data_IF_227569408303
#
_entry.id   IF_227569408303
#
_cell.length_a   1.000
_cell.length_b   1.000
_cell.length_c   1.000
_cell.angle_alpha   90.00
_cell.angle_beta   90.00
_cell.angle_gamma   90.00
#
_symmetry.space_group_name_H-M   'P 1'
#
loop_
_entity.id
_entity.type
_entity.pdbx_description
1 polymer ?
#
# COMPACT_ATOMS: atom_id res chain seq x y z
N UNK A 1 25.24 14.27 -7.18
CA UNK A 1 25.41 12.99 -8.21
C UNK A 1 24.99 12.87 -9.22
N UNK A 2 25.36 13.78 -9.92
CA UNK A 2 24.47 14.07 -11.30
C UNK A 2 25.36 13.81 -12.67
N UNK A 3 26.40 13.07 -12.30
CA UNK A 3 27.11 12.21 -13.24
C UNK A 3 26.81 10.27 -13.48
N UNK A 4 26.11 10.51 -12.36
CA UNK A 4 25.86 8.73 -11.85
C UNK A 4 24.22 8.59 -12.86
N UNK A 5 24.17 7.26 -13.41
CA UNK A 5 22.82 7.15 -13.30
C UNK A 5 22.88 5.59 -12.51
N UNK A 6 21.44 5.62 -11.90
CA UNK A 6 21.20 4.35 -11.26
C UNK A 6 20.80 3.35 -12.09
N UNK A 7 21.34 2.29 -12.07
CA UNK A 7 20.90 1.03 -13.11
C UNK A 7 19.82 0.23 -11.82
N UNK A 8 18.82 -0.83 -11.96
CA UNK A 8 18.64 -1.77 -11.04
C UNK A 8 18.85 -2.77 -12.00
N UNK A 9 19.85 -3.47 -11.10
CA UNK A 9 19.72 -5.30 -11.71
C UNK A 9 18.57 -5.74 -11.53
N UNK A 10 17.69 -6.42 -11.99
CA UNK A 10 16.83 -7.29 -12.00
C UNK A 10 17.25 -8.42 -10.89
N UNK A 11 16.37 -8.14 -9.01
CA UNK A 11 16.69 -9.44 -8.95
C UNK A 11 16.00 -10.65 -8.83
N UNK A 12 17.26 -11.79 -8.08
CA UNK A 12 16.84 -13.25 -8.36
C UNK A 12 15.45 -13.51 -7.78
N UNK A 13 14.28 -13.33 -8.64
CA UNK A 13 12.87 -13.92 -8.36
C UNK A 13 13.14 -15.11 -7.43
N UNK A 14 13.16 -15.10 -6.63
CA UNK A 14 12.71 -16.18 -5.41
C UNK A 14 11.21 -16.58 -5.76
N UNK A 15 10.95 -18.13 -5.71
CA UNK A 15 10.10 -18.80 -6.18
C UNK A 15 8.82 -18.18 -5.25
N UNK A 16 7.73 -18.14 -5.30
CA UNK A 16 6.65 -17.65 -4.77
C UNK A 16 6.02 -18.80 -4.42
N UNK A 17 5.74 -18.98 -3.41
CA UNK A 17 5.13 -20.65 -2.66
C UNK A 17 3.47 -19.84 -3.03
N UNK A 18 2.71 -20.90 -2.62
CA UNK A 18 1.14 -20.58 -3.26
C UNK A 18 0.67 -20.00 -2.20
N UNK A 19 0.71 -19.76 -1.38
CA UNK A 19 0.36 -18.89 -0.37
C UNK A 19 0.88 -17.52 0.78
N UNK A 20 2.23 -17.65 -0.09
CA UNK A 20 2.58 -16.21 -0.18
C UNK A 20 1.95 -14.95 -0.77
N UNK A 21 1.49 -13.57 -0.91
CA UNK A 21 1.18 -12.65 -1.03
C UNK A 21 2.05 -11.67 -0.82
N UNK A 22 2.87 -11.44 -1.92
CA UNK A 22 3.47 -10.36 -1.88
C UNK A 22 2.92 -8.81 -2.26
N UNK A 23 2.61 -8.02 -1.47
CA UNK A 23 1.83 -6.74 -1.44
C UNK A 23 3.20 -5.33 -1.74
N UNK A 24 2.50 -4.76 -2.79
CA UNK A 24 3.39 -3.64 -3.20
C UNK A 24 2.83 -2.40 -3.30
N UNK A 25 3.50 -1.62 -3.32
CA UNK A 25 3.22 -0.03 -3.15
C UNK A 25 2.14 0.22 -4.05
N UNK A 26 2.08 0.00 -5.55
CA UNK A 26 1.15 0.47 -6.40
C UNK A 26 0.34 -0.51 -6.49
N UNK A 27 -0.13 -1.67 -6.20
CA UNK A 27 -0.89 -2.64 -6.00
C UNK A 27 -2.22 -2.41 -5.47
N UNK A 28 -3.26 -3.00 -5.93
CA UNK A 28 -4.71 -2.04 -5.67
C UNK A 28 -5.58 -3.19 -4.26
N UNK A 29 -5.36 -2.54 -3.29
CA UNK A 29 -5.88 -2.92 -2.36
C UNK A 29 -7.12 -4.56 -2.23
N UNK A 30 -8.09 -4.29 -3.10
CA UNK A 30 -9.05 -5.19 -2.86
C UNK A 30 -8.42 -6.18 -3.43
N UNK A 31 -7.47 -6.53 -4.58
CA UNK A 31 -7.38 -7.54 -5.24
C UNK A 31 -6.42 -8.59 -4.17
N UNK A 32 -5.34 -8.14 -3.12
CA UNK A 32 -5.12 -9.13 -1.99
C UNK A 32 -6.17 -9.35 -1.23
N UNK A 33 -6.78 -8.79 -0.50
CA UNK A 33 -8.21 -8.86 -0.20
C UNK A 33 -8.53 -10.20 -0.67
N UNK A 34 -9.58 -9.71 -1.43
CA UNK A 34 -10.23 -10.98 -2.55
C UNK A 34 -9.09 -12.28 -2.32
N UNK A 35 -7.92 -11.87 -2.85
CA UNK A 35 -7.22 -12.88 -3.17
C UNK A 35 -6.86 -14.36 -1.90
N UNK A 36 -6.60 -13.54 -0.75
CA UNK A 36 -6.48 -13.49 0.34
C UNK A 36 -7.81 -14.87 1.05
N UNK A 37 -9.01 -14.21 0.63
CA UNK A 37 -10.31 -14.93 0.97
C UNK A 37 -10.14 -15.69 0.07
N UNK A 38 -10.11 -15.92 -1.17
CA UNK A 38 -10.26 -17.02 -1.75
C UNK A 38 -9.58 -18.24 -1.10
N UNK A 39 -7.59 -17.66 -1.06
CA UNK A 39 -6.74 -19.22 -0.65
C UNK A 39 -7.38 -19.43 0.74
N UNK A 40 -7.96 -18.76 1.80
CA UNK A 40 -8.54 -19.10 3.13
C UNK A 40 -9.56 -19.74 3.21
N UNK A 41 -10.89 -19.21 1.87
CA UNK A 41 -11.87 -20.22 2.11
C UNK A 41 -12.02 -21.04 0.74
N UNK A 42 -12.11 -20.61 -0.06
CA UNK A 42 -12.29 -21.60 -1.37
C UNK A 42 -11.31 -23.07 -1.42
N UNK A 43 -10.27 -22.28 -1.38
CA UNK A 43 -9.04 -23.45 -1.60
C UNK A 43 -8.98 -24.31 -0.05
N UNK A 44 -9.10 -23.56 0.76
CA UNK A 44 -9.33 -23.81 2.26
C UNK A 44 -7.66 -24.34 2.61
N UNK A 45 -7.04 -22.81 2.17
CA UNK A 45 -5.75 -22.97 2.91
C UNK A 45 -5.70 -22.29 4.62
N UNK A 46 -5.04 -23.38 5.17
CA UNK A 46 -5.11 -23.10 6.99
C UNK A 46 -4.32 -21.54 6.95
N UNK A 47 -3.14 -21.11 6.13
CA UNK A 47 -2.29 -20.29 6.99
C UNK A 47 -1.69 -19.62 5.24
N UNK A 48 -1.93 -18.37 5.74
CA UNK A 48 -1.22 -17.24 4.32
C UNK A 48 -0.02 -16.11 5.08
N UNK A 49 0.91 -16.17 4.03
CA UNK A 49 1.74 -15.54 4.56
C UNK A 49 1.62 -14.10 3.74
N UNK A 50 1.65 -12.84 4.18
CA UNK A 50 1.63 -11.74 3.82
C UNK A 50 3.10 -11.05 4.11
N UNK A 51 3.69 -10.67 2.28
CA UNK A 51 5.23 -10.31 2.73
C UNK A 51 5.42 -8.77 2.09
N UNK A 52 5.96 -7.88 2.66
CA UNK A 52 5.75 -6.70 1.89
C UNK A 52 7.02 -6.12 2.74
N UNK A 53 7.68 -4.84 1.99
CA UNK A 53 9.45 -4.21 2.17
C UNK A 53 9.17 -2.96 1.59
N UNK A 54 9.40 -1.85 2.94
CA UNK A 54 9.45 -0.49 2.71
C UNK A 54 7.98 0.03 2.57
N UNK A 55 8.07 1.30 1.22
CA UNK A 55 6.51 1.75 1.43
C UNK A 55 5.14 1.29 1.59
N UNK A 56 5.85 -0.31 1.13
CA UNK A 56 4.32 -0.91 1.27
C UNK A 56 3.87 -1.66 2.44
N UNK A 57 4.84 -1.33 3.48
CA UNK A 57 4.52 -2.12 4.96
C UNK A 57 3.05 -1.11 5.58
N UNK A 58 3.09 -0.23 5.69
CA UNK A 58 1.32 0.64 6.28
C UNK A 58 0.38 0.07 5.01
N UNK A 59 0.25 -0.38 3.84
CA UNK A 59 -0.90 -1.37 3.45
C UNK A 59 -1.17 -2.36 3.98
N UNK A 60 0.18 -3.37 4.28
CA UNK A 60 0.07 -4.95 4.29
C UNK A 60 -0.60 -4.86 5.46
N UNK A 61 -0.12 -4.14 6.38
CA UNK A 61 -0.98 -4.01 8.13
C UNK A 61 -2.34 -3.76 7.87
N UNK A 62 -2.85 -2.53 6.83
CA UNK A 62 -4.26 -2.52 6.35
C UNK A 62 -4.77 -3.52 5.68
N UNK A 63 -4.32 -4.19 4.75
CA UNK A 63 -4.69 -5.10 4.73
C UNK A 63 -5.21 -6.21 5.01
N UNK A 64 -3.74 -6.63 5.84
CA UNK A 64 -3.95 -7.83 7.39
C UNK A 64 -5.61 -7.88 8.41
N UNK A 65 -5.36 -6.39 8.83
CA UNK A 65 -6.48 -5.59 9.04
C UNK A 65 -7.95 -5.90 8.96
N UNK A 66 -7.99 -5.72 7.78
CA UNK A 66 -9.27 -6.19 6.82
C UNK A 66 -9.53 -7.32 6.38
N UNK A 67 -8.50 -8.71 6.12
CA UNK A 67 -8.82 -10.03 6.51
C UNK A 67 -9.29 -10.16 7.45
N UNK A 68 -8.61 -10.08 8.74
CA UNK A 68 -9.35 -10.12 10.31
C UNK A 68 -10.57 -9.91 10.19
N UNK A 69 -11.37 -8.96 9.85
CA UNK A 69 -12.34 -8.65 10.21
C UNK A 69 -13.29 -9.31 9.05
N UNK A 70 -13.01 -9.82 7.84
CA UNK A 70 -13.97 -10.83 7.09
C UNK A 70 -14.14 -12.40 7.30
N UNK A 71 -12.61 -12.44 8.59
CA UNK A 71 -12.82 -14.40 8.09
C UNK A 71 -12.39 -14.18 9.60
N UNK A 72 -13.65 -14.98 10.63
CA UNK A 72 -13.47 -15.20 12.51
C UNK A 72 -12.08 -16.06 12.49
N UNK A 73 -11.57 -16.02 13.77
CA UNK A 73 -10.45 -17.26 13.95
C UNK A 73 -9.17 -17.37 13.54
N UNK A 74 -8.96 -16.31 12.78
CA UNK A 74 -7.57 -16.20 12.82
C UNK A 74 -6.40 -15.45 13.63
N UNK A 75 -5.51 -16.73 13.77
CA UNK A 75 -4.48 -16.51 14.51
C UNK A 75 -3.17 -15.02 13.51
N UNK A 76 -2.57 -14.46 14.33
CA UNK A 76 -1.99 -13.68 13.46
C UNK A 76 -0.58 -13.99 14.34
N UNK A 77 0.77 -13.67 13.19
CA UNK A 77 1.96 -13.84 13.79
C UNK A 77 2.87 -12.75 12.76
N UNK A 78 3.14 -11.43 13.47
CA UNK A 78 4.32 -10.79 12.92
C UNK A 78 5.29 -10.78 13.03
N UNK A 79 6.41 -10.81 11.81
CA UNK A 79 7.49 -10.44 12.25
C UNK A 79 8.12 -9.84 11.16
N UNK A 80 9.23 -8.85 11.53
CA UNK A 80 9.54 -7.31 11.15
C UNK A 80 11.36 -7.99 11.02
N UNK A 81 12.16 -7.30 9.64
CA UNK A 81 13.45 -7.39 9.72
C UNK A 81 13.83 -6.42 8.65
N UNK A 82 15.18 -6.48 8.13
CA UNK A 82 15.52 -5.82 7.44
C UNK A 82 16.10 -6.37 6.07
N UNK A 83 16.64 -6.15 4.94
CA UNK A 83 17.55 -6.61 3.61
C UNK A 83 18.01 -5.52 3.13
N UNK A 84 19.05 -5.99 2.92
CA UNK A 84 20.30 -4.91 1.89
C UNK A 84 19.80 -5.07 0.66
N UNK A 85 19.41 -3.61 0.22
CA UNK A 85 19.17 -3.12 -1.47
C UNK A 85 20.70 -3.09 -1.99
N UNK A 86 21.31 -4.02 -2.70
CA UNK A 86 22.28 -3.43 -3.31
C UNK A 86 22.14 -2.38 -5.02
N UNK A 87 22.06 -1.40 -5.16
CA UNK A 87 21.67 -0.35 -6.28
C UNK A 87 23.02 -0.36 -6.63
N UNK A 88 22.95 -0.45 -7.95
CA UNK A 88 24.43 0.14 -8.78
C UNK A 88 24.47 1.49 -9.90
N UNK A 89 25.24 1.77 -9.85
CA UNK A 89 25.57 2.83 -10.64
C UNK A 89 26.49 3.16 -11.33
N UNK A 90 25.99 3.24 -12.98
CA UNK A 90 26.72 3.32 -13.95
C UNK A 90 27.18 5.02 -14.36
N UNK A 91 28.60 5.11 -14.55
CA UNK A 91 28.83 6.86 -15.01
C UNK A 91 28.56 7.05 -16.18
N UNK A 92 28.04 8.18 -15.95
CA UNK A 92 27.92 8.88 -17.61
C UNK A 92 29.23 9.47 -18.22
N UNK A 93 30.21 9.96 -17.02
CA UNK A 93 31.40 10.36 -18.12
C UNK A 93 32.71 9.27 -18.37
N UNK A 94 32.95 9.09 -19.69
CA UNK A 94 34.12 8.19 -20.14
C UNK A 94 35.37 8.53 -18.42
N UNK A 95 36.21 7.52 -18.18
CA UNK A 95 36.96 7.28 -17.06
C UNK A 95 36.79 7.32 -15.62
N UNK A 96 35.18 7.21 -15.10
CA UNK A 96 34.51 7.16 -14.03
C UNK A 96 34.54 5.39 -13.72
N UNK A 97 34.04 5.21 -12.25
CA UNK A 97 34.48 3.50 -12.21
C UNK A 97 32.54 3.49 -11.57
N UNK A 98 32.27 2.32 -12.15
CA UNK A 98 30.87 2.01 -11.38
C UNK A 98 30.91 2.02 -9.85
N UNK A 99 30.08 2.61 -9.13
CA UNK A 99 29.78 2.67 -8.15
C UNK A 99 28.40 1.74 -7.33
N UNK A 100 28.77 0.87 -6.07
CA UNK A 100 27.37 0.26 -5.50
C UNK A 100 26.98 0.93 -4.44
N UNK A 101 25.72 1.14 -3.98
CA UNK A 101 25.47 1.70 -3.11
C UNK A 101 24.18 0.77 -2.13
N UNK A 102 24.34 0.14 -1.11
CA UNK A 102 23.90 -0.49 -0.24
C UNK A 102 22.83 0.68 0.68
N UNK A 103 21.76 -0.01 0.21
CA UNK A 103 20.70 0.46 1.57
C UNK A 103 19.74 -0.50 2.24
N UNK A 104 19.68 -0.28 3.38
CA UNK A 104 18.34 -1.24 4.48
C UNK A 104 17.06 -0.46 4.20
N UNK A 105 16.27 -1.81 4.21
CA UNK A 105 14.77 -1.83 3.70
C UNK A 105 13.89 -2.62 4.64
N UNK A 106 13.50 -2.21 4.91
CA UNK A 106 12.70 -2.98 6.23
C UNK A 106 11.83 -3.82 5.43
N UNK A 107 11.66 -4.93 6.20
CA UNK A 107 10.14 -5.87 5.25
C UNK A 107 9.49 -6.37 6.73
N UNK A 108 8.08 -6.70 6.49
CA UNK A 108 7.28 -7.17 7.17
C UNK A 108 6.80 -8.39 6.52
N UNK A 109 6.43 -9.52 7.17
CA UNK A 109 6.12 -10.76 7.37
C UNK A 109 4.74 -10.85 7.75
N UNK A 110 3.75 -10.91 7.50
CA UNK A 110 2.30 -11.38 8.53
C UNK A 110 1.83 -12.70 8.17
N UNK A 111 1.90 -13.45 9.26
CA UNK A 111 1.61 -14.92 8.72
C UNK A 111 -0.06 -14.48 9.54
N UNK A 112 -1.30 -15.12 8.55
CA UNK A 112 -2.25 -15.66 9.27
C UNK A 112 -2.69 -16.82 9.53
N UNK A 113 -3.38 -17.63 10.36
CA UNK A 113 -3.62 -18.99 10.44
C UNK A 113 -4.96 -19.22 10.82
N UNK A 114 -5.96 -20.10 10.37
CA UNK A 114 -6.55 -20.87 11.46
C UNK A 114 -6.51 -21.78 12.64
N UNK A 115 -5.75 -21.95 12.28
CA UNK A 115 -4.61 -23.21 13.30
C UNK A 115 -4.26 -22.31 14.42
N UNK A 116 -4.01 -22.45 15.56
CA UNK A 116 -2.89 -21.76 16.53
C UNK A 116 -1.80 -21.89 16.37
N UNK A 117 -1.29 -20.70 16.08
CA UNK A 117 0.01 -20.30 16.00
C UNK A 117 0.88 -20.27 17.26
N UNK A 118 2.63 -20.05 17.27
CA UNK A 118 3.26 -20.00 18.71
C UNK A 118 2.61 -18.44 19.02
N UNK A 119 2.27 -19.43 20.57
CA UNK A 119 1.69 -18.12 21.35
C UNK A 119 3.17 -17.32 22.08
N UNK A 120 4.06 -17.88 22.41
CA UNK A 120 4.97 -17.98 22.65
C UNK A 120 6.11 -16.41 22.11
N UNK A 121 5.75 -16.52 20.79
CA UNK A 121 6.30 -15.76 19.87
C UNK A 121 6.03 -14.17 20.15
N UNK A 122 6.90 -13.17 20.10
CA UNK A 122 7.15 -11.91 20.42
C UNK A 122 5.57 -11.46 19.27
N UNK A 123 5.83 -11.68 18.37
CA UNK A 123 5.17 -11.16 16.95
C UNK A 123 3.63 -11.75 17.14
N UNK A 124 3.07 -12.47 18.00
CA UNK A 124 2.13 -13.52 17.95
C UNK A 124 0.66 -12.14 18.99
N UNK A 125 -0.13 -12.46 17.96
CA UNK A 125 -1.92 -12.29 18.24
C UNK A 125 -2.90 -12.67 18.14
N UNK A 126 -3.86 -12.91 19.01
CA UNK A 126 -5.16 -13.85 19.23
C UNK A 126 -5.86 -13.57 18.18
N UNK A 127 -6.91 -14.35 18.14
CA UNK A 127 -8.36 -13.91 16.61
C UNK A 127 -9.02 -12.61 17.37
N UNK A 128 -9.16 -12.26 16.67
CA UNK A 128 -10.09 -10.81 16.74
C UNK A 128 -12.07 -11.81 17.63
N UNK A 129 -12.14 -11.35 18.27
CA UNK A 129 -13.72 -11.65 18.69
C UNK A 129 -14.29 -11.33 17.43
N UNK A 130 -15.62 -12.20 17.43
CA UNK A 130 -16.46 -12.56 16.32
C UNK A 130 -17.61 -11.43 16.46
N UNK A 131 -17.93 -10.41 17.41
CA UNK A 131 -18.62 -9.59 17.19
C UNK A 131 -18.10 -8.57 16.20
N UNK A 132 -16.55 -8.64 16.07
CA UNK A 132 -16.03 -7.26 15.70
C UNK A 132 -15.87 -7.76 13.71
N UNK A 133 -16.16 -9.11 13.83
CA UNK A 133 -16.10 -9.25 12.35
C UNK A 133 -17.56 -9.36 11.46
N UNK A 134 -17.03 -8.35 10.40
CA UNK A 134 -18.25 -7.85 9.84
C UNK A 134 -18.03 -8.43 8.17
N UNK A 135 -19.36 -8.99 7.77
CA UNK A 135 -19.71 -9.61 6.07
C UNK A 135 -19.53 -7.52 5.45
N UNK A 136 -19.09 -7.70 4.50
CA UNK A 136 -18.62 -6.44 3.53
C UNK A 136 -19.75 -5.99 3.32
N UNK A 137 -19.73 -4.12 3.34
CA UNK A 137 -20.71 -3.56 3.11
C UNK A 137 -20.02 -2.80 2.25
N UNK A 138 -19.87 -2.90 1.14
CA UNK A 138 -19.20 -2.25 -0.08
C UNK A 138 -18.42 -0.45 0.18
N UNK A 139 -17.55 -0.29 0.98
CA UNK A 139 -16.79 0.88 0.95
C UNK A 139 -16.14 1.54 -0.33
N UNK A 140 -16.35 1.99 -1.10
CA UNK A 140 -15.37 2.55 -1.96
C UNK A 140 -14.49 3.17 -1.35
N UNK A 141 -13.79 2.58 -0.68
CA UNK A 141 -12.04 3.33 -0.18
C UNK A 141 -11.65 4.27 -1.59
N UNK A 142 -12.49 4.68 -2.22
CA UNK A 142 -11.87 5.91 -3.49
C UNK A 142 -11.04 7.07 -2.96
N UNK A 143 -9.74 6.29 -2.02
CA UNK A 143 -8.94 7.58 -1.48
C UNK A 143 -7.31 7.64 -2.05
N UNK A 144 -7.39 8.20 -3.03
CA UNK A 144 -6.75 9.29 -4.13
C UNK A 144 -7.16 9.79 -5.17
N UNK A 145 -7.71 10.58 -5.50
CA UNK A 145 -7.79 11.24 -6.37
C UNK A 145 -9.41 12.05 -6.90
N UNK A 146 -9.16 13.21 -6.39
CA UNK A 146 -10.07 14.78 -7.22
C UNK A 146 -11.76 15.16 -5.83
N UNK A 147 -11.10 16.26 -5.60
CA UNK A 147 -12.28 16.78 -4.67
C UNK A 147 -13.11 17.69 -5.52
N UNK A 148 -13.79 17.11 -6.51
CA UNK A 148 -15.13 17.88 -7.22
C UNK A 148 -16.46 17.55 -7.19
N UNK A 149 -16.92 17.12 -6.17
CA UNK A 149 -18.71 17.26 -6.24
C UNK A 149 -19.56 18.25 -5.21
N UNK A 150 -19.29 19.83 -6.00
CA UNK A 150 -20.68 20.51 -5.37
C UNK A 150 -21.83 20.15 -6.04
N UNK A 151 -22.68 19.62 -5.47
CA UNK A 151 -23.94 19.32 -6.40
C UNK A 151 -24.80 20.68 -6.72
N UNK A 152 -25.15 20.63 -7.60
CA UNK A 152 -26.32 21.28 -7.50
C UNK A 152 -27.46 20.79 -8.78
N UNK A 153 -28.84 20.06 -9.02
CA UNK A 153 -29.91 20.93 -9.28
C UNK A 153 -30.00 20.02 -10.70
N UNK A 154 -30.76 19.16 -11.13
CA UNK A 154 -31.83 18.87 -12.16
C UNK A 154 -33.15 19.75 -12.39
N UNK A 155 -32.97 20.82 -12.89
CA UNK A 155 -34.10 21.49 -13.93
C UNK A 155 -33.91 22.48 -14.76
N UNK A 156 -34.43 22.46 -16.11
CA UNK A 156 -35.08 23.61 -16.61
C UNK A 156 -34.37 24.47 -17.66
N UNK A 157 -34.76 24.30 -18.64
CA UNK A 157 -35.53 24.95 -19.52
C UNK A 157 -34.76 26.64 -19.72
N UNK A 158 -34.54 27.02 -20.67
CA UNK A 158 -34.80 28.87 -21.09
C UNK A 158 -33.85 29.66 -21.57
N UNK A 159 -32.97 29.47 -23.06
CA UNK A 159 -32.92 30.63 -23.76
C UNK A 159 -31.41 31.83 -23.50
N UNK A 160 -30.81 31.71 -24.12
CA UNK A 160 -30.49 33.74 -24.42
C UNK A 160 -29.33 34.41 -24.01
N UNK A 161 -28.48 34.80 -24.93
CA UNK A 161 -27.73 36.13 -25.17
C UNK A 161 -27.19 36.82 -24.55
N UNK A 162 -25.52 36.87 -24.42
CA UNK A 162 -25.17 38.29 -24.12
C UNK A 162 -23.94 38.75 -24.01
N UNK A 163 -23.01 38.38 -24.40
CA UNK A 163 -21.66 39.55 -24.24
C UNK A 163 -21.70 40.18 -23.09
N UNK A 164 -20.33 40.17 -22.78
CA UNK A 164 -19.36 40.93 -21.85
C UNK A 164 -18.02 40.56 -20.98
N UNK A 165 -17.25 41.63 -21.84
CA UNK A 165 -15.82 41.84 -20.96
C UNK A 165 -15.83 41.68 -19.56
N UNK A 166 -14.78 41.53 -18.88
CA UNK A 166 -13.95 41.97 -18.05
C UNK A 166 -12.73 41.27 -17.47
N UNK A 167 -11.63 42.06 -17.68
CA UNK A 167 -10.28 41.33 -16.88
C UNK A 167 -10.28 41.58 -15.62
N UNK A 168 -9.05 41.27 -15.39
CA UNK A 168 -8.60 41.02 -13.98
C UNK A 168 -8.45 39.81 -13.21
N UNK A 169 -7.89 39.31 -12.00
CA UNK A 169 -6.01 39.42 -12.28
C UNK A 169 -5.49 38.23 -11.64
N UNK A 170 -4.04 38.07 -12.01
CA UNK A 170 -2.91 37.47 -11.08
C UNK A 170 -2.88 37.98 -9.81
N UNK A 171 -3.32 37.11 -8.74
CA UNK A 171 -2.54 36.93 -7.17
C UNK A 171 -2.42 35.95 -6.96
N UNK A 172 -1.26 35.56 -6.85
CA UNK A 172 -0.25 35.03 -6.27
C UNK A 172 -0.28 34.71 -4.59
N UNK A 173 -0.73 33.65 -4.22
CA UNK A 173 -0.37 33.49 -1.92
C UNK A 173 0.17 32.38 -1.77
N UNK A 174 1.62 32.48 -2.05
CA UNK A 174 2.23 32.01 -1.04
C UNK A 174 1.57 32.02 0.71
N UNK A 175 1.54 30.92 0.92
CA UNK A 175 1.58 30.81 2.90
C UNK A 175 2.48 30.03 2.96
N UNK A 176 3.45 30.10 3.32
CA UNK A 176 4.38 29.37 3.83
C UNK A 176 5.18 30.65 5.32
N UNK A 177 5.33 29.81 6.70
CA UNK A 177 5.52 30.28 7.90
C UNK A 177 4.57 29.68 8.90
N UNK A 178 5.73 28.68 9.53
CA UNK A 178 6.15 28.57 10.57
C UNK A 178 5.48 29.11 12.31
N UNK A 179 5.30 28.28 12.96
CA UNK A 179 5.22 28.85 14.32
C UNK A 179 5.86 27.90 15.41
N UNK A 180 6.91 28.18 15.51
CA UNK A 180 7.62 27.08 16.52
C UNK A 180 7.12 28.05 17.71
N UNK A 181 6.91 27.92 18.63
CA UNK A 181 6.79 28.21 20.35
C UNK A 181 6.02 27.84 21.20
#
# INVERSE_FOLDING_TARGET
>A
MDRYQRVEKPRPETPINENEIRITAQGRMRNYITYATTLLQDKGSDEIALKAMGRAINKTVMIAELIKRRIAGLHQNTSIGSTDITDMWEPLEEGLLPLETTRHVSVIAITLSKKELDISSTGYQPPIPADQVRPWTEYDYEGEGSPAMRGRGRSGRGRGRGRGNLHCSLVVLECCLVLCD
#
